data_IF_301475032438
#
_entry.id   IF_301475032438
#
_cell.length_a   1.000
_cell.length_b   1.000
_cell.length_c   1.000
_cell.angle_alpha   90.00
_cell.angle_beta   90.00
_cell.angle_gamma   90.00
#
_symmetry.space_group_name_H-M   'P 1'
#
loop_
_entity.id
_entity.type
_entity.pdbx_description
1 polymer ?
#
# COMPACT_ATOMS: atom_id res chain seq x y z
N UNK A 1 20.01 -9.33 -14.04
CA UNK A 1 19.18 -9.21 -15.22
C UNK A 1 18.56 -10.26 -15.53
N UNK A 2 16.65 -10.68 -14.84
CA UNK A 2 16.44 -11.85 -15.50
C UNK A 2 15.51 -11.64 -17.25
N UNK A 3 15.13 -12.31 -17.91
CA UNK A 3 14.60 -12.26 -19.26
C UNK A 3 13.70 -13.73 -18.85
N UNK A 4 12.65 -12.96 -19.41
CA UNK A 4 11.45 -13.87 -19.55
C UNK A 4 11.03 -14.35 -21.43
N UNK A 5 9.74 -15.34 -21.44
CA UNK A 5 10.12 -15.33 -22.80
C UNK A 5 9.04 -14.22 -23.60
N UNK A 6 8.34 -13.46 -23.18
CA UNK A 6 7.54 -12.63 -23.07
C UNK A 6 8.65 -11.21 -23.77
N UNK A 7 9.31 -11.07 -23.35
CA UNK A 7 10.51 -9.91 -23.56
C UNK A 7 10.31 -8.97 -21.89
N UNK A 8 10.06 -9.37 -20.92
CA UNK A 8 9.64 -8.63 -20.20
C UNK A 8 11.18 -9.01 -19.35
N UNK A 9 11.60 -7.75 -18.75
CA UNK A 9 12.94 -7.89 -18.43
C UNK A 9 12.53 -7.47 -15.97
N UNK A 10 13.24 -8.36 -15.48
CA UNK A 10 13.63 -7.68 -14.25
C UNK A 10 15.05 -7.46 -13.99
N UNK A 11 14.74 -6.30 -13.60
CA UNK A 11 16.38 -5.99 -13.22
C UNK A 11 16.89 -5.91 -11.57
N UNK A 12 17.91 -6.86 -11.18
CA UNK A 12 18.61 -7.33 -9.96
C UNK A 12 19.69 -7.32 -9.48
N UNK A 13 19.58 -6.20 -8.31
CA UNK A 13 20.80 -5.91 -8.06
C UNK A 13 21.38 -6.93 -7.02
N UNK A 14 22.80 -6.85 -6.12
CA UNK A 14 22.74 -7.38 -5.03
C UNK A 14 23.40 -6.83 -4.26
N UNK A 15 22.93 -6.87 -2.70
CA UNK A 15 23.22 -6.08 -1.38
C UNK A 15 23.71 -6.91 -0.41
N UNK A 16 25.02 -6.79 0.20
CA UNK A 16 24.74 -7.58 1.22
C UNK A 16 24.69 -9.11 1.56
N UNK A 17 24.85 -9.77 -0.42
CA UNK A 17 25.22 -10.81 -1.11
C UNK A 17 23.62 -11.61 -1.21
N UNK A 18 22.81 -10.68 -1.23
CA UNK A 18 21.14 -11.33 -1.41
C UNK A 18 20.66 -10.45 -2.11
N UNK A 19 20.21 -10.85 -3.64
CA UNK A 19 19.44 -10.36 -4.84
C UNK A 19 18.23 -9.07 -4.19
N UNK A 20 17.99 -8.17 -4.98
CA UNK A 20 17.26 -7.36 -4.44
C UNK A 20 16.70 -6.51 -5.58
N UNK A 21 15.13 -6.36 -5.92
CA UNK A 21 14.64 -6.02 -7.22
C UNK A 21 15.02 -4.37 -7.13
N UNK A 22 15.40 -3.99 -8.62
CA UNK A 22 16.09 -2.72 -9.07
C UNK A 22 14.91 -1.39 -9.89
N UNK A 23 14.07 -2.80 -10.48
CA UNK A 23 13.12 -2.66 -11.30
C UNK A 23 12.81 -3.28 -12.45
N UNK A 24 11.20 -3.14 -12.86
CA UNK A 24 10.86 -4.13 -13.97
C UNK A 24 11.07 -3.06 -15.57
N UNK A 25 11.45 -4.08 -16.55
CA UNK A 25 11.42 -3.14 -18.17
C UNK A 25 10.65 -4.05 -18.77
N UNK A 26 9.20 -3.59 -18.72
CA UNK A 26 8.45 -3.96 -19.75
C UNK A 26 7.20 -2.82 -19.68
N UNK A 27 6.07 -2.95 -21.18
CA UNK A 27 5.05 -2.54 -21.08
C UNK A 27 4.37 -2.13 -19.96
N UNK A 28 4.06 -1.03 -19.23
CA UNK A 28 3.28 -0.93 -17.66
C UNK A 28 1.99 -1.36 -18.44
N UNK A 29 1.53 -1.97 -17.44
CA UNK A 29 -0.12 -2.28 -17.08
C UNK A 29 -0.57 -0.73 -16.69
N UNK A 30 -1.63 -1.11 -16.29
CA UNK A 30 -2.10 0.31 -15.39
C UNK A 30 -1.56 0.36 -13.99
N UNK A 31 -0.47 1.37 -13.26
CA UNK A 31 -0.05 1.39 -12.34
C UNK A 31 -0.60 1.54 -10.75
N UNK A 32 -1.98 1.55 -10.96
CA UNK A 32 -3.04 2.07 -9.93
C UNK A 32 -4.52 1.51 -10.53
N UNK A 33 -5.06 0.88 -9.53
CA UNK A 33 -6.40 0.57 -10.03
C UNK A 33 -7.72 1.66 -9.84
N UNK A 34 -8.31 1.66 -11.20
CA UNK A 34 -8.98 2.25 -11.08
C UNK A 34 -10.25 2.80 -9.89
N UNK A 35 -10.64 4.00 -9.60
CA UNK A 35 -11.55 3.97 -8.35
C UNK A 35 -13.08 3.41 -8.54
N UNK A 36 -13.50 2.87 -9.46
CA UNK A 36 -14.00 1.88 -9.84
C UNK A 36 -14.65 0.13 -9.12
N UNK A 37 -13.15 0.06 -9.29
CA UNK A 37 -12.30 -1.44 -9.05
C UNK A 37 -12.03 -1.15 -7.08
N UNK A 38 -11.59 -0.23 -6.74
CA UNK A 38 -11.95 0.42 -5.14
C UNK A 38 -12.78 0.36 -4.64
N UNK A 39 -13.75 1.15 -5.25
CA UNK A 39 -15.52 1.29 -4.51
C UNK A 39 -16.48 -0.18 -5.07
N UNK A 40 -15.90 -1.09 -5.84
CA UNK A 40 -16.14 -2.64 -5.57
C UNK A 40 -15.48 -3.68 -4.44
N UNK A 41 -14.79 -3.10 -3.86
CA UNK A 41 -14.51 -3.54 -2.62
C UNK A 41 -14.71 -3.06 -1.26
N UNK A 42 -15.95 -2.44 -1.50
CA UNK A 42 -16.76 -1.82 -0.61
C UNK A 42 -16.33 -0.27 0.24
N UNK A 43 -15.21 0.59 -1.09
CA UNK A 43 -14.98 1.68 -0.02
C UNK A 43 -15.77 2.50 -0.11
N UNK A 44 -16.09 3.66 0.48
CA UNK A 44 -17.09 4.62 -0.14
C UNK A 44 -16.30 5.80 -0.90
N UNK A 45 -16.80 6.98 -1.61
CA UNK A 45 -16.05 7.44 -2.26
C UNK A 45 -15.02 8.64 -2.33
N UNK A 46 -15.09 8.95 -1.00
CA UNK A 46 -13.72 9.56 -0.02
C UNK A 46 -12.73 8.34 -0.04
N UNK A 47 -13.19 7.41 0.49
CA UNK A 47 -12.65 6.73 1.06
C UNK A 47 -11.35 6.08 -0.55
N UNK A 48 -12.11 5.62 -1.31
CA UNK A 48 -11.72 5.09 -2.42
C UNK A 48 -10.67 6.43 -3.57
N UNK A 49 -11.46 7.54 -2.81
CA UNK A 49 -10.56 8.90 -3.49
C UNK A 49 -9.26 9.08 -2.78
N UNK A 50 -9.49 8.94 -1.60
CA UNK A 50 -8.16 8.78 -0.39
C UNK A 50 -7.01 8.30 -0.56
N UNK A 51 -7.42 6.88 -0.79
CA UNK A 51 -6.83 5.51 -1.08
C UNK A 51 -6.22 5.78 -2.68
N UNK A 52 -6.60 5.86 -3.80
CA UNK A 52 -6.49 5.58 -5.47
C UNK A 52 -5.20 7.33 -4.99
N UNK A 53 -5.15 8.43 -4.59
CA UNK A 53 -4.30 9.17 -4.65
C UNK A 53 -3.30 8.80 -3.38
N UNK A 54 -3.25 7.89 -2.43
CA UNK A 54 -2.31 7.45 -2.11
C UNK A 54 -1.08 6.73 -2.67
N UNK A 55 -2.16 5.42 -3.35
CA UNK A 55 -1.55 4.65 -4.02
C UNK A 55 -0.87 5.33 -5.45
N UNK A 56 -1.13 6.07 -5.93
CA UNK A 56 -0.83 6.57 -7.22
C UNK A 56 0.52 7.59 -7.11
N UNK A 57 0.69 8.27 -5.53
CA UNK A 57 1.89 8.95 -5.32
C UNK A 57 3.35 8.86 -4.50
N UNK A 58 2.35 7.60 -3.33
CA UNK A 58 3.53 6.95 -2.72
C UNK A 58 3.36 5.61 -2.57
N UNK A 59 3.01 4.92 -3.19
CA UNK A 59 2.80 3.73 -3.48
C UNK A 59 3.75 2.92 -3.98
N UNK A 60 4.60 1.90 -4.26
CA UNK A 60 5.02 1.09 -5.09
C UNK A 60 4.28 1.06 -6.07
N UNK A 61 5.10 0.39 -7.50
CA UNK A 61 4.10 -0.64 -8.35
C UNK A 61 3.96 -1.96 -7.85
N UNK A 62 2.82 -2.55 -8.02
CA UNK A 62 2.58 -3.76 -7.81
C UNK A 62 3.40 -4.64 -8.80
N UNK A 63 4.27 -4.40 -9.09
CA UNK A 63 5.56 -5.51 -9.61
C UNK A 63 6.67 -5.51 -8.81
N UNK A 64 7.16 -4.11 -7.96
CA UNK A 64 7.73 -4.06 -6.81
C UNK A 64 7.98 -5.08 -5.96
N UNK A 65 9.22 -5.99 -5.70
CA UNK A 65 9.42 -7.14 -4.55
C UNK A 65 11.06 -6.07 -3.56
N UNK A 66 10.12 -6.00 -2.60
CA UNK A 66 11.58 -5.49 -1.73
C UNK A 66 12.01 -6.21 -0.47
N UNK A 67 13.37 -6.71 0.06
CA UNK A 67 13.62 -6.83 1.09
C UNK A 67 14.05 -5.97 1.74
N UNK A 68 13.81 -5.49 2.77
CA UNK A 68 14.71 -4.64 3.54
C UNK A 68 16.14 -5.27 4.37
N UNK A 69 17.71 -5.06 3.94
CA UNK A 69 18.97 -5.81 4.69
C UNK A 69 18.90 -4.40 6.07
N UNK A 70 18.78 -4.80 7.27
CA UNK A 70 19.41 -6.09 7.24
C UNK A 70 18.94 -7.20 8.40
N UNK A 71 18.03 -6.86 9.00
CA UNK A 71 17.40 -7.79 9.88
C UNK A 71 16.03 -8.52 9.50
N UNK A 72 16.78 -9.45 8.49
CA UNK A 72 15.24 -11.01 8.59
C UNK A 72 14.30 -10.50 7.51
N UNK A 73 14.12 -9.10 6.90
CA UNK A 73 13.06 -8.50 6.50
C UNK A 73 12.12 -9.60 5.73
N UNK A 74 10.56 -10.12 5.65
CA UNK A 74 10.23 -10.67 4.86
C UNK A 74 9.98 -9.75 3.83
N UNK A 75 9.67 -10.68 2.53
CA UNK A 75 9.67 -9.97 1.18
C UNK A 75 8.71 -9.43 1.39
N UNK A 76 8.56 -8.01 0.85
CA UNK A 76 7.01 -7.19 0.91
C UNK A 76 6.70 -7.27 -0.98
N UNK A 77 5.64 -7.37 -0.96
CA UNK A 77 5.28 -7.18 -2.70
C UNK A 77 4.16 -5.99 -3.45
N UNK A 78 4.58 -5.89 -4.16
CA UNK A 78 3.32 -4.59 -4.99
C UNK A 78 2.93 -3.17 -4.43
N UNK A 79 1.90 -2.67 -4.33
CA UNK A 79 1.93 -1.87 -4.66
C UNK A 79 2.18 -1.04 -2.85
N UNK A 80 1.79 -1.68 -1.93
CA UNK A 80 1.57 -1.44 -0.31
C UNK A 80 2.67 -2.19 -0.01
N UNK A 81 2.68 -2.43 1.46
CA UNK A 81 3.43 -3.51 2.48
C UNK A 81 3.16 -4.37 2.61
N UNK A 82 2.67 -5.24 1.46
CA UNK A 82 1.93 -6.78 1.81
C UNK A 82 3.55 -7.50 2.60
N UNK A 83 3.55 -7.82 3.42
CA UNK A 83 4.89 -8.44 3.95
C UNK A 83 4.01 -9.66 5.05
N UNK A 84 4.97 -10.72 4.94
CA UNK A 84 4.54 -11.66 6.21
C UNK A 84 2.89 -11.91 5.82
N UNK A 85 2.85 -12.36 7.00
CA UNK A 85 1.56 -12.82 6.70
C UNK A 85 0.25 -12.24 5.85
N UNK A 86 0.67 -10.66 5.64
CA UNK A 86 -0.50 -10.07 4.21
C UNK A 86 -0.33 -10.65 3.36
N UNK A 87 1.66 -10.98 2.88
CA UNK A 87 1.72 -11.56 1.87
C UNK A 87 1.05 -12.50 0.92
N UNK A 88 1.33 -14.14 2.13
CA UNK A 88 0.61 -15.25 2.23
C UNK A 88 -1.09 -15.38 1.89
N UNK A 89 -1.48 -14.26 2.54
CA UNK A 89 -3.24 -14.18 2.13
C UNK A 89 -3.63 -13.51 0.95
N UNK A 90 -2.57 -12.38 0.50
CA UNK A 90 -2.55 -12.21 -0.71
C UNK A 90 -2.24 -13.01 -2.04
N UNK A 91 -1.65 -14.09 -1.94
CA UNK A 91 -1.06 -15.17 -2.79
C UNK A 91 -2.14 -16.10 -2.56
N UNK A 92 -2.77 -16.46 -1.52
CA UNK A 92 -3.77 -17.46 -1.07
C UNK A 92 -5.09 -16.84 -1.66
N UNK A 93 -5.26 -15.89 -1.74
CA UNK A 93 -6.68 -15.27 -2.78
C UNK A 93 -6.64 -15.35 -3.96
N UNK A 94 -5.09 -15.08 -4.63
CA UNK A 94 -4.92 -15.15 -6.07
C UNK A 94 -5.12 -16.31 -6.13
N UNK A 95 -4.38 -17.67 -5.98
CA UNK A 95 -4.68 -19.03 -5.59
C UNK A 95 -5.83 -19.32 -5.60
N UNK A 96 -6.71 -19.45 -4.98
CA UNK A 96 -8.19 -19.38 -5.14
C UNK A 96 -8.99 -19.25 -5.73
N UNK A 97 -9.25 -17.48 -6.65
CA UNK A 97 -9.64 -17.69 -7.09
C UNK A 97 -9.53 -17.64 -9.07
N UNK A 98 -7.81 -17.24 -8.96
CA UNK A 98 -7.61 -17.64 -10.79
C UNK A 98 -6.75 -18.89 -10.51
N UNK A 99 -6.23 -19.56 -10.45
CA UNK A 99 -5.80 -20.77 -9.63
C UNK A 99 -4.64 -21.44 -10.99
N UNK A 100 -5.68 -21.40 -12.14
CA UNK A 100 -4.66 -21.64 -13.25
C UNK A 100 -3.88 -20.70 -13.46
N UNK A 101 -3.75 -18.94 -13.45
CA UNK A 101 -3.04 -17.79 -13.38
C UNK A 101 -2.02 -18.25 -12.79
N UNK A 102 -2.17 -18.54 -11.51
CA UNK A 102 -1.53 -18.53 -9.99
C UNK A 102 -0.29 -19.42 -10.87
N UNK A 103 -0.90 -21.06 -10.95
CA UNK A 103 -0.07 -22.13 -11.20
C UNK A 103 1.01 -22.07 -12.40
N UNK A 104 0.42 -20.96 -13.41
CA UNK A 104 0.87 -20.64 -14.59
C UNK A 104 2.45 -19.73 -14.49
N UNK A 105 1.97 -19.12 -13.31
CA UNK A 105 3.55 -17.93 -12.68
C UNK A 105 3.91 -18.48 -12.03
N UNK A 106 3.68 -18.78 -10.79
CA UNK A 106 4.44 -19.44 -9.36
C UNK A 106 4.08 -21.01 -9.47
N UNK A 107 3.82 -21.70 -9.56
CA UNK A 107 3.36 -22.78 -9.67
C UNK A 107 4.13 -24.13 -9.77
N UNK A 108 4.95 -23.35 -11.29
CA UNK A 108 6.38 -23.84 -11.57
C UNK A 108 7.57 -24.30 -11.13
N UNK A 109 7.68 -23.25 -10.23
CA UNK A 109 8.69 -22.92 -8.93
C UNK A 109 8.48 -23.39 -7.59
N UNK A 110 7.68 -24.40 -7.69
CA UNK A 110 7.15 -25.31 -6.47
C UNK A 110 6.78 -23.69 -5.32
N UNK A 111 6.01 -22.81 -5.52
CA UNK A 111 5.72 -21.72 -5.08
C UNK A 111 4.55 -22.43 -3.64
N UNK A 112 4.61 -22.77 -2.77
CA UNK A 112 3.97 -22.77 -1.65
C UNK A 112 3.89 -21.32 -1.22
N UNK A 113 2.67 -20.40 -0.67
CA UNK A 113 2.11 -19.54 -0.03
C UNK A 113 2.34 -19.56 1.12
N UNK A 114 2.86 -20.65 1.77
CA UNK A 114 3.66 -20.42 3.58
C UNK A 114 5.03 -20.43 3.40
N UNK A 115 5.91 -20.41 2.45
CA UNK A 115 7.26 -20.61 2.29
C UNK A 115 8.04 -19.37 1.77
N UNK A 116 7.58 -18.24 2.36
CA UNK A 116 7.84 -16.90 2.05
C UNK A 116 9.70 -16.51 2.28
N UNK A 117 9.93 -17.20 3.69
CA UNK A 117 11.26 -16.97 4.20
C UNK A 117 12.39 -17.93 3.23
N UNK A 118 11.94 -18.10 2.56
CA UNK A 118 12.96 -18.87 0.99
C UNK A 118 12.91 -18.14 -0.16
N UNK A 119 11.80 -17.30 -0.38
CA UNK A 119 11.76 -16.21 -1.47
C UNK A 119 13.30 -15.18 -1.54
N UNK A 120 13.43 -14.59 -0.24
CA UNK A 120 14.39 -13.44 -0.74
C UNK A 120 16.07 -13.88 -0.87
N UNK A 121 15.50 -15.38 -0.91
CA UNK A 121 17.31 -15.49 -1.24
C UNK A 121 17.41 -16.40 -2.88
N UNK A 122 16.25 -16.62 -3.06
CA UNK A 122 16.48 -16.92 -4.42
C UNK A 122 16.11 -16.12 -5.54
N UNK A 123 16.94 -15.37 -6.24
CA UNK A 123 17.08 -14.14 -7.76
C UNK A 123 15.64 -14.66 -8.29
N UNK A 124 15.53 -15.63 -8.77
CA UNK A 124 14.23 -16.48 -9.61
C UNK A 124 13.10 -16.21 -9.32
N UNK A 125 12.91 -16.66 -8.35
CA UNK A 125 11.84 -16.30 -6.86
C UNK A 125 11.20 -14.77 -6.92
N UNK A 126 11.89 -14.07 -6.68
CA UNK A 126 11.98 -12.39 -6.58
C UNK A 126 11.24 -12.03 -7.75
N UNK A 127 11.99 -12.50 -9.41
CA UNK A 127 11.64 -12.04 -10.77
C UNK A 127 10.52 -12.84 -10.92
N UNK A 128 10.30 -13.90 -11.09
CA UNK A 128 8.55 -14.43 -10.79
C UNK A 128 7.66 -13.61 -9.97
N UNK A 129 7.73 -13.28 -8.58
CA UNK A 129 7.09 -13.01 -7.78
C UNK A 129 6.87 -11.39 -8.39
N UNK A 130 8.03 -10.44 -8.97
CA UNK A 130 7.67 -9.18 -9.30
C UNK A 130 6.71 -9.44 -10.60
N UNK A 131 7.00 -10.36 -11.86
CA UNK A 131 6.01 -10.87 -12.85
C UNK A 131 4.97 -11.09 -12.49
N UNK A 132 4.56 -11.91 -11.52
CA UNK A 132 3.60 -12.42 -11.37
C UNK A 132 2.27 -10.71 -11.01
N UNK A 133 2.76 -10.22 -10.04
CA UNK A 133 2.22 -8.44 -9.54
C UNK A 133 1.94 -7.77 -10.94
N UNK A 134 1.57 -8.81 -11.69
CA UNK A 134 1.06 -8.06 -13.09
C UNK A 134 0.43 -8.43 -13.78
N UNK A 135 -0.36 -9.33 -12.93
CA UNK A 135 -1.61 -10.31 -13.47
C UNK A 135 -2.38 -9.46 -13.02
N UNK A 136 -3.82 -9.18 -13.57
CA UNK A 136 -4.89 -8.73 -13.04
C UNK A 136 -5.37 -8.76 -11.76
N UNK A 137 -5.48 -10.91 -11.52
CA UNK A 137 -6.00 -10.98 -10.74
C UNK A 137 -4.99 -10.99 -8.88
N UNK A 138 -3.68 -10.72 -9.21
CA UNK A 138 -3.00 -10.78 -8.58
C UNK A 138 -2.60 -9.07 -7.64
N UNK A 139 -3.21 -8.39 -8.87
CA UNK A 139 -3.09 -6.72 -8.46
C UNK A 139 -4.28 -7.17 -7.72
N UNK A 140 -5.52 -7.36 -8.06
CA UNK A 140 -6.60 -7.38 -7.58
C UNK A 140 -6.63 -8.38 -5.64
N UNK A 141 -6.08 -9.32 -6.05
CA UNK A 141 -5.77 -10.12 -4.84
C UNK A 141 -4.91 -9.28 -3.77
N UNK A 142 -3.92 -7.85 -4.46
CA UNK A 142 -3.42 -7.60 -3.30
C UNK A 142 -4.37 -6.47 -2.24
N UNK A 143 -5.05 -5.34 -3.78
CA UNK A 143 -6.20 -4.77 -3.51
C UNK A 143 -7.24 -5.15 -2.81
N UNK A 144 -7.83 -6.52 -2.44
CA UNK A 144 -9.05 -6.78 -1.62
C UNK A 144 -8.13 -7.22 -0.21
N UNK A 145 -6.55 -7.47 -0.31
CA UNK A 145 -6.18 -8.26 1.15
C UNK A 145 -5.79 -6.36 1.58
N UNK A 146 -5.18 -5.78 1.17
CA UNK A 146 -5.07 -4.49 1.80
C UNK A 146 -6.15 -3.90 2.53
N UNK A 147 -7.28 -3.80 1.91
CA UNK A 147 -8.58 -3.17 1.82
C UNK A 147 -9.08 -4.07 3.44
N UNK A 148 -9.25 -4.91 2.96
CA UNK A 148 -9.81 -6.27 4.12
C UNK A 148 -8.96 -6.43 4.87
N UNK A 149 -7.67 -6.53 5.23
CA UNK A 149 -6.53 -7.13 6.27
C UNK A 149 -5.90 -5.50 6.85
N UNK A 150 -5.87 -4.84 6.32
CA UNK A 150 -5.04 -3.57 6.68
C UNK A 150 -6.02 -2.36 6.69
N UNK A 151 -7.03 -1.81 6.19
CA UNK A 151 -7.72 -0.76 6.10
C UNK A 151 -8.52 -0.79 6.91
N UNK A 152 -9.89 -1.90 6.28
CA UNK A 152 -11.02 -1.45 7.46
C UNK A 152 -10.70 -1.97 8.98
N UNK A 153 -9.77 -2.83 9.52
CA UNK A 153 -9.56 -3.11 10.79
C UNK A 153 -9.25 -1.87 11.38
N UNK A 154 -8.47 -0.83 10.57
CA UNK A 154 -7.81 0.81 10.84
C UNK A 154 -9.05 1.39 11.12
N UNK A 155 -9.87 1.38 9.90
CA UNK A 155 -11.11 2.17 9.94
C UNK A 155 -12.04 2.26 11.38
N UNK A 156 -12.55 0.69 11.13
CA UNK A 156 -13.01 -0.24 12.47
C UNK A 156 -12.51 0.66 13.86
N UNK A 157 -11.22 0.42 13.94
CA UNK A 157 -10.57 1.18 15.40
C UNK A 157 -10.98 2.71 15.67
N UNK A 158 -10.67 3.21 14.45
CA UNK A 158 -10.92 4.37 14.54
C UNK A 158 -12.60 4.75 14.64
N UNK A 159 -13.39 4.40 13.78
CA UNK A 159 -14.87 4.05 14.77
C UNK A 159 -15.23 4.44 16.04
N UNK A 160 -14.40 3.08 16.03
CA UNK A 160 -15.21 2.76 17.80
C UNK A 160 -14.30 3.63 19.26
N UNK A 161 -13.35 4.32 18.23
CA UNK A 161 -12.48 5.29 19.39
C UNK A 161 -13.29 6.74 19.22
N UNK A 162 -14.85 6.47 19.23
CA UNK A 162 -15.41 7.91 19.00
C UNK A 162 -14.83 9.04 17.60
N UNK A 163 -14.02 8.73 16.76
CA UNK A 163 -13.66 9.48 15.75
C UNK A 163 -14.22 8.93 14.70
N UNK A 164 -15.34 9.95 14.74
CA UNK A 164 -16.59 9.89 13.50
C UNK A 164 -15.53 9.95 12.08
N UNK A 165 -16.11 8.29 11.92
CA UNK A 165 -15.05 8.14 10.02
C UNK A 165 -16.29 7.94 9.88
N UNK A 166 -16.36 8.31 8.51
CA UNK A 166 -17.48 8.21 7.12
C UNK A 166 -18.77 9.15 7.86
N UNK A 167 -18.68 9.68 8.74
CA UNK A 167 -19.96 10.73 9.25
C UNK A 167 -19.75 12.12 9.23
N UNK A 168 -20.82 12.54 8.49
CA UNK A 168 -20.71 14.07 8.28
C UNK A 168 -20.01 14.86 9.71
N UNK A 169 -18.85 15.87 9.16
CA UNK A 169 -18.85 16.59 10.06
C UNK A 169 -17.45 15.50 11.32
N UNK A 170 -17.14 14.27 10.92
CA UNK A 170 -16.48 13.48 11.56
C UNK A 170 -14.95 14.26 11.20
N UNK A 171 -13.82 13.81 12.42
CA UNK A 171 -12.61 14.15 12.01
C UNK A 171 -11.84 13.77 10.69
N UNK A 172 -12.29 12.34 10.01
CA UNK A 172 -12.21 11.97 9.02
C UNK A 172 -13.18 11.80 7.91
N UNK A 173 -13.95 12.79 7.43
CA UNK A 173 -14.77 12.64 6.52
C UNK A 173 -14.56 13.14 5.23
N UNK A 174 -13.35 13.44 5.16
CA UNK A 174 -12.83 14.22 3.59
C UNK A 174 -12.25 13.08 3.00
N UNK A 175 -12.04 13.29 1.59
CA UNK A 175 -11.24 12.59 0.83
C UNK A 175 -9.75 12.82 1.27
N UNK A 176 -9.40 14.20 1.38
CA UNK A 176 -7.64 14.60 1.95
C UNK A 176 -7.71 13.90 3.35
N UNK A 177 -8.52 13.90 4.06
CA UNK A 177 -8.17 13.59 5.74
C UNK A 177 -8.10 11.96 5.75
N UNK A 178 -8.72 11.17 5.11
CA UNK A 178 -8.86 9.61 4.77
C UNK A 178 -7.53 9.61 3.88
N UNK A 179 -6.74 10.69 3.03
CA UNK A 179 -5.37 9.87 2.53
C UNK A 179 -4.77 10.20 3.78
N UNK A 180 -4.50 11.22 4.21
CA UNK A 180 -3.87 11.44 5.93
C UNK A 180 -3.81 10.31 6.55
N UNK A 181 -5.12 9.56 6.75
CA UNK A 181 -4.88 8.60 7.46
C UNK A 181 -4.17 6.94 6.80
N UNK A 182 -4.70 6.98 5.52
CA UNK A 182 -4.32 5.90 4.73
C UNK A 182 -2.88 6.17 4.50
N UNK A 183 -2.18 7.36 4.49
CA UNK A 183 -1.07 7.52 4.15
C UNK A 183 -0.32 7.15 5.50
N UNK A 184 -0.39 7.96 7.10
CA UNK A 184 0.01 7.33 7.93
C UNK A 184 0.11 5.63 8.25
N UNK A 185 -0.67 5.35 7.90
CA UNK A 185 -0.35 3.29 8.29
C UNK A 185 0.07 2.89 7.43
N UNK A 186 -0.10 3.69 5.95
CA UNK A 186 0.76 2.49 5.12
C UNK A 186 2.16 3.18 5.37
N UNK A 187 2.67 4.49 5.58
CA UNK A 187 4.22 4.70 5.43
C UNK A 187 4.94 4.42 7.40
N UNK A 188 3.77 4.58 8.97
CA UNK A 188 3.98 4.62 9.58
C UNK A 188 3.33 3.18 10.23
N UNK A 189 3.01 2.50 10.20
CA UNK A 189 1.70 1.57 10.91
C UNK A 189 0.81 2.25 11.61
N UNK A 190 0.30 1.59 12.42
CA UNK A 190 -0.40 1.62 13.49
C UNK A 190 -0.55 2.77 14.42
N UNK A 191 0.89 2.92 14.55
CA UNK A 191 1.44 3.96 15.20
C UNK A 191 1.42 5.45 14.81
N UNK A 192 1.45 5.38 13.17
CA UNK A 192 1.11 6.77 12.53
C UNK A 192 -0.55 7.24 12.78
N UNK A 193 -1.20 6.39 12.31
CA UNK A 193 -2.69 6.39 13.14
C UNK A 193 -2.74 7.42 14.09
N UNK A 194 -2.21 6.40 15.01
CA UNK A 194 -2.56 6.81 16.78
C UNK A 194 -2.07 8.18 17.13
N UNK A 195 -0.80 8.28 16.16
CA UNK A 195 -0.34 9.55 16.19
C UNK A 195 -1.32 11.09 15.67
N UNK A 196 -1.48 10.86 14.32
CA UNK A 196 -2.83 11.27 13.81
C UNK A 196 -3.92 11.87 14.77
N UNK A 197 -4.65 10.58 14.23
CA UNK A 197 -6.00 10.23 15.57
C UNK A 197 -5.59 11.64 16.71
N UNK A 198 -4.94 11.22 17.70
CA UNK A 198 -4.17 11.86 18.53
C UNK A 198 -4.16 13.84 18.59
N UNK A 199 -3.55 14.15 17.33
CA UNK A 199 -3.64 15.33 16.66
C UNK A 199 -4.86 16.15 16.70
N UNK A 200 -5.52 14.99 16.17
CA UNK A 200 -7.00 15.84 15.51
C UNK A 200 -7.52 16.37 16.26
N UNK A 201 -8.13 15.07 17.50
CA UNK A 201 -8.24 15.16 19.04
C UNK A 201 -7.78 16.80 19.59
N UNK A 202 -6.85 17.21 19.83
CA UNK A 202 -6.39 17.89 20.55
C UNK A 202 -6.83 19.68 19.58
N UNK A 203 -7.67 19.42 18.37
CA UNK A 203 -8.24 21.09 17.90
C UNK A 203 -9.34 20.45 17.55
N UNK A 204 -10.03 19.76 17.63
CA UNK A 204 -11.67 18.98 17.29
C UNK A 204 -12.36 19.70 16.40
N UNK A 205 -12.04 21.28 16.00
CA UNK A 205 -13.02 21.98 15.07
C UNK A 205 -13.52 21.14 13.97
N UNK A 206 -13.93 20.67 13.87
CA UNK A 206 -14.94 19.96 12.81
C UNK A 206 -15.60 21.06 11.60
N UNK A 207 -14.91 21.29 10.15
CA UNK A 207 -14.95 19.91 9.55
C UNK A 207 -13.34 19.51 9.16
N UNK A 208 -12.30 20.40 9.44
CA UNK A 208 -10.91 20.53 9.20
C UNK A 208 -9.52 19.87 10.13
N UNK A 209 -9.91 19.30 11.48
CA UNK A 209 -9.44 18.62 12.15
C UNK A 209 -8.87 17.58 11.68
N UNK A 210 -8.55 16.68 10.99
CA UNK A 210 -7.76 15.62 10.28
C UNK A 210 -6.51 16.59 9.27
N UNK A 211 -7.14 17.72 8.79
CA UNK A 211 -6.59 17.72 8.13
C UNK A 211 -5.29 18.98 8.80
N UNK A 212 -5.94 20.18 9.60
CA UNK A 212 -4.96 20.38 10.59
C UNK A 212 -4.07 19.60 11.46
N UNK A 213 -4.75 18.37 11.31
CA UNK A 213 -3.58 17.33 12.35
C UNK A 213 -2.35 17.00 11.66
N UNK A 214 -3.31 16.80 10.14
CA UNK A 214 -1.59 16.19 9.08
C UNK A 214 -0.95 17.76 8.93
N UNK A 215 -0.86 19.21 9.39
CA UNK A 215 -0.36 19.99 9.49
C UNK A 215 0.92 20.17 10.52
N UNK A 216 0.59 19.44 11.56
CA UNK A 216 0.93 19.33 12.91
C UNK A 216 2.09 18.40 12.76
N UNK A 217 1.02 17.00 12.16
CA UNK A 217 1.92 15.99 11.69
C UNK A 217 3.47 16.05 10.93
N UNK A 218 3.29 17.08 10.26
CA UNK A 218 4.02 17.38 8.95
C UNK A 218 5.05 18.38 9.61
N UNK A 219 5.12 19.33 10.40
CA UNK A 219 5.85 19.90 10.90
C UNK A 219 6.52 19.48 12.20
N UNK A 220 6.01 18.23 12.80
CA UNK A 220 6.44 17.56 13.60
C UNK A 220 7.86 16.70 13.04
N UNK A 221 7.25 15.96 11.93
CA UNK A 221 8.18 15.44 11.21
C UNK A 221 9.18 16.21 10.65
N UNK A 222 9.49 17.36 9.76
CA UNK A 222 9.99 18.22 9.76
C UNK A 222 11.42 18.47 10.79
N UNK A 223 10.67 18.57 11.48
CA UNK A 223 11.43 19.09 13.15
C UNK A 223 12.06 17.99 13.53
N UNK A 224 11.93 16.66 13.32
CA UNK A 224 12.54 15.32 13.74
C UNK A 224 13.55 14.75 12.79
N UNK A 225 13.92 16.15 11.29
CA UNK A 225 14.91 15.77 10.27
C UNK A 225 14.23 14.59 9.20
N UNK A 226 12.81 14.52 9.79
CA UNK A 226 12.17 13.54 8.49
C UNK A 226 11.58 14.40 7.43
N UNK A 227 12.51 15.10 6.62
CA UNK A 227 12.18 15.94 5.52
C UNK A 227 11.59 15.62 4.35
N UNK A 228 11.26 14.42 4.12
CA UNK A 228 10.84 13.86 3.03
C UNK A 228 9.57 13.64 3.11
N UNK A 229 9.10 12.46 4.18
CA UNK A 229 7.87 12.32 4.82
C UNK A 229 6.77 13.56 5.16
N UNK A 230 7.58 14.66 5.74
CA UNK A 230 6.93 16.11 5.90
C UNK A 230 6.42 16.33 4.56
N UNK A 231 7.04 16.37 3.73
CA UNK A 231 6.95 16.82 1.82
C UNK A 231 5.81 15.58 1.30
N UNK A 232 5.50 14.52 1.95
CA UNK A 232 4.72 13.83 1.57
C UNK A 232 3.27 13.95 2.06
N UNK A 233 3.56 14.74 3.08
CA UNK A 233 2.31 14.84 3.78
C UNK A 233 1.51 16.23 3.66
N UNK A 234 2.59 17.05 2.93
CA UNK A 234 2.19 18.56 2.61
C UNK A 234 1.48 18.75 1.28
N UNK A 235 2.04 17.13 0.39
CA UNK A 235 1.63 17.03 -0.96
C UNK A 235 0.07 16.85 -0.37
N UNK A 236 -0.30 15.51 0.27
CA UNK A 236 -1.97 15.51 0.22
C UNK A 236 -2.40 16.36 0.68
N UNK A 237 -2.18 17.34 1.61
CA UNK A 237 -2.72 18.50 2.26
C UNK A 237 -3.13 19.21 1.38
N UNK A 238 -2.16 19.99 0.18
CA UNK A 238 -2.34 20.74 -0.60
C UNK A 238 -3.00 20.36 -2.33
N UNK A 239 -2.87 19.22 -2.34
CA UNK A 239 -3.17 18.67 -3.44
C UNK A 239 -5.40 18.79 -3.79
N UNK A 240 -5.11 18.99 -5.29
CA UNK A 240 -6.35 19.68 -5.65
C UNK A 240 -6.89 18.17 -5.80
N UNK A 241 -6.86 17.50 -6.27
CA UNK A 241 -7.47 16.01 -6.73
C UNK A 241 -8.40 15.35 -5.48
N UNK A 242 -7.96 15.82 -3.70
CA UNK A 242 -8.55 15.69 -2.79
C UNK A 242 -9.32 16.35 -2.34
N UNK A 243 -9.50 17.43 -3.07
CA UNK A 243 -10.66 18.79 -3.04
C UNK A 243 -12.18 18.10 -2.81
N UNK A 244 -12.70 18.45 -1.54
CA UNK A 244 -14.41 17.93 -1.88
C UNK A 244 -14.91 18.59 -3.26
N UNK A 245 -15.97 17.61 -3.88
CA UNK A 245 -16.76 18.53 -4.89
C UNK A 245 -17.57 20.02 -4.79
N UNK A 246 -17.41 20.57 -5.11
CA UNK A 246 -17.96 22.23 -5.07
C UNK A 246 -19.43 21.92 -5.81
#
# INVERSE_FOLDING_TARGET
MVTFPDGARIVLGHEGGRPIHRGTVAVRGPCAPSREELMGLGLTEPQARGLDFVLAWFGRPFDSVTSEPPSGAEPRWGAWPLSGPTLITALAHWKQHEPEAFDARLGQLGFEASALALFAEDPRLLAALARAGREHGAQRAQLETLVTHVLRPMLDSCAQSETAVDAPGGLFASARALALLFHSELRFSRRGVTRLVTLARERPEPPVAGEHAGERLAEDLRATGRSREASEVWRILTSPELADPS
#
